data_IF_492196740613
#
_entry.id   IF_492196740613
#
_cell.length_a   1.000
_cell.length_b   1.000
_cell.length_c   1.000
_cell.angle_alpha   90.00
_cell.angle_beta   90.00
_cell.angle_gamma   90.00
#
_symmetry.space_group_name_H-M   'P 1'
#
loop_
_entity.id
_entity.type
_entity.pdbx_description
1 polymer ?
#
# COMPACT_ATOMS: atom_id res chain seq x y z
N UNK A 1 -28.28 -23.57 -22.55
CA UNK A 1 -28.46 -23.16 -21.64
C UNK A 1 -30.11 -22.62 -21.30
N UNK A 2 -30.48 -24.35 -20.37
CA UNK A 2 -31.68 -24.53 -19.92
C UNK A 2 -31.70 -23.72 -18.81
N UNK A 3 -32.73 -23.12 -18.10
CA UNK A 3 -32.83 -22.39 -16.81
C UNK A 3 -32.62 -23.61 -15.60
N UNK A 4 -33.03 -24.71 -15.91
CA UNK A 4 -32.44 -25.78 -15.01
C UNK A 4 -31.20 -26.24 -14.35
N UNK A 5 -30.34 -25.78 -15.19
CA UNK A 5 -28.96 -25.97 -15.67
C UNK A 5 -27.91 -25.01 -15.43
N UNK A 6 -28.63 -23.28 -14.75
CA UNK A 6 -28.30 -22.40 -13.92
C UNK A 6 -27.56 -22.91 -12.56
N UNK A 7 -26.37 -23.15 -12.47
CA UNK A 7 -26.00 -23.16 -11.27
C UNK A 7 -26.51 -21.74 -10.36
N UNK A 8 -27.22 -22.67 -9.03
CA UNK A 8 -27.46 -21.56 -8.35
C UNK A 8 -26.74 -20.90 -7.19
N UNK A 9 -26.12 -19.90 -7.97
CA UNK A 9 -24.52 -19.63 -7.36
C UNK A 9 -25.33 -18.73 -6.28
N UNK A 10 -25.10 -19.04 -5.34
CA UNK A 10 -25.20 -17.98 -3.95
C UNK A 10 -23.78 -17.71 -3.37
N UNK A 11 -24.08 -16.14 -3.77
CA UNK A 11 -22.39 -15.77 -3.19
C UNK A 11 -22.16 -15.27 -1.80
N UNK A 12 -23.57 -15.35 -0.81
CA UNK A 12 -22.98 -15.73 0.60
C UNK A 12 -22.46 -17.10 0.90
N UNK A 13 -23.09 -18.20 0.11
CA UNK A 13 -22.60 -19.48 0.59
C UNK A 13 -20.74 -19.72 0.16
N UNK A 14 -20.58 -19.25 -1.11
CA UNK A 14 -18.83 -19.05 -1.73
C UNK A 14 -18.21 -17.85 -0.61
N UNK A 15 -18.57 -17.19 -0.32
CA UNK A 15 -17.75 -16.12 0.78
C UNK A 15 -18.45 -15.62 2.01
N UNK A 16 -17.52 -16.92 3.19
CA UNK A 16 -17.56 -16.44 4.30
C UNK A 16 -18.19 -15.16 4.66
N UNK A 17 -17.96 -14.21 4.70
CA UNK A 17 -17.70 -12.64 5.22
C UNK A 17 -18.70 -11.77 4.19
N UNK A 18 -19.02 -12.61 3.26
CA UNK A 18 -19.83 -11.38 2.43
C UNK A 18 -20.61 -10.03 2.76
N UNK A 19 -19.92 -8.64 2.44
CA UNK A 19 -20.56 -7.72 3.21
C UNK A 19 -20.36 -7.55 4.92
N UNK A 20 -19.28 -8.25 5.64
CA UNK A 20 -19.46 -8.08 6.83
C UNK A 20 -18.20 -7.20 7.27
N UNK A 21 -18.83 -5.84 8.14
CA UNK A 21 -17.90 -4.95 8.58
C UNK A 21 -17.66 -5.76 9.93
N UNK A 22 -15.98 -5.95 9.80
CA UNK A 22 -15.79 -6.66 11.23
C UNK A 22 -14.97 -5.78 12.28
N UNK A 23 -14.51 -4.34 11.76
CA UNK A 23 -14.29 -3.29 12.71
C UNK A 23 -14.62 -2.07 12.48
N UNK A 24 -15.37 -1.36 13.31
CA UNK A 24 -16.14 -0.16 13.44
C UNK A 24 -15.52 1.22 14.22
N UNK A 25 -14.88 2.01 13.55
CA UNK A 25 -13.99 3.30 14.09
C UNK A 25 -15.65 4.10 14.21
N UNK A 26 -15.18 4.60 15.48
CA UNK A 26 -16.14 5.67 15.96
C UNK A 26 -15.34 7.27 15.12
N UNK A 27 -16.29 7.41 14.10
CA UNK A 27 -16.21 8.52 13.26
C UNK A 27 -16.75 10.12 13.51
N UNK A 28 -17.48 9.60 13.86
CA UNK A 28 -18.53 11.16 14.34
C UNK A 28 -18.04 11.97 15.45
N UNK A 29 -17.47 11.26 16.50
CA UNK A 29 -16.43 12.17 17.54
C UNK A 29 -15.52 12.48 17.98
N UNK A 30 -14.56 11.63 16.78
CA UNK A 30 -13.05 11.83 16.81
C UNK A 30 -12.60 13.31 16.58
N UNK A 31 -11.58 13.99 16.80
CA UNK A 31 -11.15 15.09 16.31
C UNK A 31 -10.00 14.82 15.26
N UNK A 32 -10.01 15.49 14.23
CA UNK A 32 -9.45 15.08 13.20
C UNK A 32 -7.89 15.41 13.35
N UNK A 33 -6.82 14.29 13.05
CA UNK A 33 -5.55 14.66 13.56
C UNK A 33 -4.68 15.03 11.93
N UNK A 34 -3.51 14.74 11.80
CA UNK A 34 -2.70 15.19 10.55
C UNK A 34 -3.15 14.75 9.37
N UNK A 35 -4.08 15.27 8.19
CA UNK A 35 -4.35 14.76 6.71
C UNK A 35 -3.43 13.98 6.30
N UNK A 36 -3.75 12.47 5.93
CA UNK A 36 -2.31 11.59 5.36
C UNK A 36 -2.89 10.85 3.86
N UNK A 37 -2.23 10.91 3.15
CA UNK A 37 -2.22 10.26 2.01
C UNK A 37 -0.90 9.28 2.08
N UNK A 38 -1.94 7.97 1.78
CA UNK A 38 -0.90 6.57 1.64
C UNK A 38 -0.72 6.02 0.17
N UNK A 39 0.48 6.17 -0.14
CA UNK A 39 0.41 5.87 -1.41
C UNK A 39 1.53 4.29 -2.27
N UNK A 40 0.38 3.70 -2.29
CA UNK A 40 1.10 2.39 -2.12
C UNK A 40 1.29 1.61 -3.57
N UNK A 41 2.45 0.14 -3.70
CA UNK A 41 2.48 -0.53 -5.07
C UNK A 41 1.81 -2.16 -4.49
N UNK A 42 0.78 -1.51 -3.96
CA UNK A 42 0.29 -3.01 -3.26
C UNK A 42 0.73 -4.56 -3.21
N UNK A 43 2.01 -4.23 -2.50
CA UNK A 43 3.05 -5.43 -1.80
C UNK A 43 2.37 -5.69 -0.66
N UNK A 44 2.19 -7.17 -0.58
CA UNK A 44 2.26 -7.61 0.99
C UNK A 44 2.63 -6.31 2.22
N UNK A 45 3.42 -6.26 1.82
CA UNK A 45 4.03 -4.99 2.94
C UNK A 45 3.03 -3.40 3.45
N UNK A 46 2.70 -3.50 1.87
CA UNK A 46 1.43 -2.26 2.14
C UNK A 46 0.40 -2.43 2.55
N UNK A 47 -0.50 -4.02 2.69
CA UNK A 47 -1.32 -4.29 3.30
C UNK A 47 -1.12 -4.04 4.66
N UNK A 48 -0.27 -4.52 5.01
CA UNK A 48 -0.13 -4.85 6.84
C UNK A 48 0.44 -3.26 7.52
N UNK A 49 0.56 -2.77 6.29
CA UNK A 49 1.23 -1.10 6.29
C UNK A 49 -0.36 -0.08 6.34
N UNK A 50 -1.02 -0.66 5.94
CA UNK A 50 -2.30 0.11 5.71
C UNK A 50 -3.23 -0.48 6.54
N UNK A 51 -3.08 -1.41 7.43
CA UNK A 51 -4.07 -2.02 8.47
C UNK A 51 -3.42 -1.29 9.78
N UNK A 52 -2.11 -1.22 10.40
CA UNK A 52 -1.70 0.00 11.16
C UNK A 52 -1.97 1.66 11.13
N UNK A 53 -1.87 2.43 9.51
CA UNK A 53 -2.36 3.12 9.25
C UNK A 53 -4.03 3.78 9.59
N UNK A 54 -5.13 2.09 9.59
CA UNK A 54 -6.34 2.40 10.05
C UNK A 54 -6.67 1.84 11.36
N UNK A 55 -5.90 1.54 11.94
CA UNK A 55 -5.58 1.24 13.62
C UNK A 55 -5.40 2.21 14.35
N UNK A 56 -4.53 3.28 13.78
CA UNK A 56 -4.30 4.37 14.00
C UNK A 56 -5.11 5.71 15.03
N UNK A 57 -5.09 5.85 16.02
CA UNK A 57 -5.94 6.87 16.54
C UNK A 57 -6.42 7.82 15.49
N UNK A 58 -7.56 8.52 14.88
CA UNK A 58 -7.90 9.66 14.24
C UNK A 58 -7.28 10.82 14.25
N UNK A 59 -6.94 11.12 16.11
CA UNK A 59 -6.35 12.16 16.04
C UNK A 59 -5.06 12.61 16.30
N UNK A 60 -4.22 11.39 15.85
CA UNK A 60 -3.15 11.57 15.33
C UNK A 60 -2.52 11.19 13.71
N UNK A 61 -3.86 10.39 13.34
CA UNK A 61 -3.50 9.94 12.19
C UNK A 61 -4.71 10.31 11.13
N UNK A 62 -5.25 11.17 9.93
CA UNK A 62 -6.54 10.97 9.54
C UNK A 62 -5.69 10.74 8.24
N UNK A 63 -6.13 9.33 7.68
CA UNK A 63 -5.85 8.75 6.60
C UNK A 63 -6.65 9.34 5.65
N UNK A 64 -7.14 10.31 4.53
CA UNK A 64 -7.70 10.63 3.63
C UNK A 64 -7.74 10.33 2.30
N UNK A 65 -6.62 9.22 1.76
CA UNK A 65 -6.86 8.54 0.77
C UNK A 65 -5.53 7.44 0.15
N UNK A 66 -5.97 6.92 -0.36
CA UNK A 66 -5.17 5.81 -1.28
C UNK A 66 -5.06 5.76 -3.05
N UNK A 67 -3.40 6.08 -2.95
CA UNK A 67 -2.82 5.97 -4.39
C UNK A 67 -2.28 4.89 -4.79
N UNK A 68 -2.53 4.00 -5.63
CA UNK A 68 -2.41 3.16 -6.28
C UNK A 68 -1.48 3.01 -7.23
N UNK A 69 0.03 2.82 -7.10
CA UNK A 69 0.79 2.86 -8.49
C UNK A 69 0.56 1.55 -9.06
N UNK A 70 0.29 2.29 -10.47
CA UNK A 70 -0.11 0.45 -11.33
C UNK A 70 1.04 0.01 -11.65
N UNK A 71 2.53 1.10 -11.58
CA UNK A 71 3.70 0.30 -12.26
C UNK A 71 4.51 -0.57 -10.80
N UNK A 72 3.44 -0.58 -10.11
CA UNK A 72 4.23 -1.19 -8.67
C UNK A 72 3.71 -3.16 -8.06
N UNK A 73 3.93 -3.17 -7.35
CA UNK A 73 4.28 -5.19 -7.40
C UNK A 73 2.66 -5.89 -7.71
N UNK A 74 1.39 -5.21 -7.67
CA UNK A 74 0.34 -6.18 -8.10
C UNK A 74 -0.34 -5.15 -9.23
N UNK A 75 -1.14 -5.94 -10.37
CA UNK A 75 -2.00 -5.51 -10.88
C UNK A 75 -2.76 -4.57 -10.53
N UNK A 76 -3.70 -3.37 -11.45
CA UNK A 76 -4.24 -2.28 -11.42
C UNK A 76 -5.40 -3.01 -10.54
N UNK A 77 -5.40 -4.47 -11.41
CA UNK A 77 -7.11 -4.93 -11.51
C UNK A 77 -7.49 -5.26 -10.17
N UNK A 78 -6.34 -5.73 -8.89
CA UNK A 78 -6.61 -6.22 -7.76
C UNK A 78 -7.08 -5.04 -6.66
N UNK A 79 -7.07 -3.62 -7.01
CA UNK A 79 -7.44 -2.68 -6.20
C UNK A 79 -8.77 -3.10 -5.13
N UNK A 80 -9.58 -4.12 -5.67
CA UNK A 80 -10.21 -5.20 -4.85
C UNK A 80 -10.15 -5.49 -3.67
N UNK A 81 -8.61 -5.92 -3.53
CA UNK A 81 -8.32 -6.80 -2.06
C UNK A 81 -7.86 -5.03 -0.99
N UNK A 82 -7.94 -3.63 -1.79
CA UNK A 82 -7.96 -2.66 -0.80
C UNK A 82 -9.38 -2.47 -0.51
N UNK A 83 -10.24 -2.46 -1.64
CA UNK A 83 -11.48 -2.33 -0.87
C UNK A 83 -12.24 -3.18 0.06
N UNK A 84 -11.37 -4.61 -0.12
CA UNK A 84 -11.98 -5.87 0.81
C UNK A 84 -11.27 -5.29 2.54
N UNK A 85 -10.22 -4.86 2.25
CA UNK A 85 -9.76 -4.31 3.65
C UNK A 85 -10.13 -3.53 4.18
N UNK A 86 -10.31 -1.99 3.75
CA UNK A 86 -11.33 -1.56 4.23
C UNK A 86 -12.73 -1.42 4.45
N UNK A 87 -13.14 -2.38 3.81
CA UNK A 87 -14.63 -2.68 4.28
C UNK A 87 -14.32 -3.99 5.26
N UNK A 88 -13.69 -4.40 5.60
CA UNK A 88 -13.24 -5.23 7.05
C UNK A 88 -13.34 -4.33 8.02
N UNK A 89 -12.39 -2.96 8.09
CA UNK A 89 -12.13 -2.15 8.76
C UNK A 89 -13.13 -1.03 9.11
N UNK A 90 -14.34 -1.12 8.31
CA UNK A 90 -15.55 -0.23 8.38
C UNK A 90 -14.74 1.35 7.65
N UNK A 91 -13.89 1.24 7.13
CA UNK A 91 -12.97 2.55 6.25
C UNK A 91 -13.88 2.77 4.70
N UNK A 92 -14.82 2.65 4.53
CA UNK A 92 -15.33 2.69 2.98
C UNK A 92 -15.50 4.10 2.65
N UNK A 93 -15.26 5.05 3.58
CA UNK A 93 -14.98 6.18 3.48
C UNK A 93 -13.81 6.55 2.80
N UNK A 94 -13.03 6.09 2.53
CA UNK A 94 -11.53 6.32 2.23
C UNK A 94 -11.79 6.20 0.93
N UNK A 95 -11.59 6.77 -0.15
CA UNK A 95 -11.57 7.42 -1.55
C UNK A 95 -9.62 6.19 -1.93
N UNK A 96 -10.02 5.81 -2.72
CA UNK A 96 -8.70 5.18 -3.73
C UNK A 96 -8.80 5.21 -5.10
N UNK A 97 -7.19 5.54 -5.58
CA UNK A 97 -7.54 6.55 -6.76
C UNK A 97 -6.22 5.67 -7.53
N UNK A 98 -6.76 5.41 -8.75
CA UNK A 98 -5.48 4.07 -9.20
C UNK A 98 -4.21 4.98 -10.81
N UNK A 99 -3.37 4.77 -10.14
CA UNK A 99 -2.34 5.61 -10.63
C UNK A 99 -2.00 5.01 -12.65
N UNK A 100 -0.83 5.68 -13.00
CA UNK A 100 -0.69 4.66 -14.26
C UNK A 100 0.40 3.83 -14.19
N UNK A 101 0.15 2.77 -14.90
CA UNK A 101 0.54 0.95 -15.26
C UNK A 101 2.03 1.45 -15.62
N UNK A 102 2.26 2.79 -16.28
CA UNK A 102 4.11 2.76 -17.03
C UNK A 102 4.88 4.01 -15.97
N UNK A 103 5.95 4.06 -15.98
CA UNK A 103 6.92 4.80 -15.33
C UNK A 103 6.61 5.96 -16.13
N UNK A 104 6.91 7.09 -15.31
CA UNK A 104 7.01 8.74 -16.44
C UNK A 104 7.70 8.39 -17.78
N UNK A 105 7.13 9.36 -18.45
CA UNK A 105 7.97 9.58 -19.95
C UNK A 105 8.10 8.25 -21.00
N UNK A 106 7.73 6.85 -20.42
CA UNK A 106 7.77 5.58 -21.27
C UNK A 106 6.28 5.80 -21.32
N UNK A 107 6.63 5.53 -23.07
CA UNK A 107 5.71 4.73 -23.47
C UNK A 107 4.02 4.14 -23.42
N UNK A 108 3.08 4.10 -23.39
CA UNK A 108 2.24 3.34 -22.81
C UNK A 108 2.48 1.58 -22.99
N UNK A 109 2.81 1.23 -24.52
CA UNK A 109 3.14 0.05 -24.12
C UNK A 109 5.26 -0.41 -23.96
N UNK A 110 5.95 0.62 -23.34
CA UNK A 110 7.25 0.73 -23.48
C UNK A 110 7.39 0.20 -21.64
N UNK A 111 7.23 -1.24 -21.12
CA UNK A 111 7.60 -1.91 -19.57
C UNK A 111 8.82 -2.47 -19.37
N UNK A 112 9.85 -1.68 -19.65
CA UNK A 112 10.84 -2.14 -19.38
C UNK A 112 11.69 -2.35 -18.03
N UNK A 113 10.44 -1.49 -16.89
CA UNK A 113 11.02 -1.28 -15.82
C UNK A 113 10.29 -2.39 -15.16
N UNK A 114 8.40 -2.30 -15.77
CA UNK A 114 7.26 -3.41 -14.87
C UNK A 114 7.99 -4.42 -15.33
N UNK A 115 8.65 -4.99 -16.16
CA UNK A 115 9.26 -6.60 -16.30
C UNK A 115 10.53 -6.91 -15.41
N UNK A 116 11.02 -5.65 -14.56
CA UNK A 116 11.46 -6.33 -13.46
C UNK A 116 10.82 -6.64 -12.36
N UNK A 117 9.48 -6.81 -12.33
CA UNK A 117 8.77 -7.52 -11.51
C UNK A 117 8.35 -9.07 -12.42
N UNK A 118 8.96 -10.36 -11.28
CA UNK A 118 8.53 -11.50 -11.91
C UNK A 118 6.69 -11.80 -12.29
N UNK A 119 6.20 -12.54 -13.26
CA UNK A 119 5.21 -12.18 -13.58
C UNK A 119 4.22 -13.68 -12.34
N UNK A 120 5.37 -14.52 -12.27
CA UNK A 120 4.75 -15.89 -11.51
C UNK A 120 5.51 -15.63 -9.97
N UNK A 121 5.50 -16.65 -9.46
CA UNK A 121 6.48 -16.92 -8.00
C UNK A 121 7.21 -15.83 -7.60
N UNK A 122 7.08 -15.61 -6.57
CA UNK A 122 7.54 -14.14 -5.81
C UNK A 122 7.29 -12.72 -6.52
N UNK A 123 6.60 -12.65 -7.76
CA UNK A 123 5.95 -11.57 -8.54
C UNK A 123 4.40 -11.28 -7.94
N UNK A 124 3.58 -10.90 -9.66
CA UNK A 124 2.61 -10.37 -9.62
C UNK A 124 1.64 -11.86 -9.44
N UNK A 125 1.44 -12.91 -9.79
CA UNK A 125 0.55 -13.98 -9.12
C UNK A 125 0.32 -14.14 -7.78
N UNK A 126 1.26 -13.63 -7.22
CA UNK A 126 1.55 -14.26 -5.53
C UNK A 126 1.23 -12.68 -4.89
N UNK A 127 1.57 -11.69 -5.99
CA UNK A 127 1.20 -10.49 -4.48
C UNK A 127 0.13 -10.09 -5.16
N UNK A 128 -1.31 -10.18 -6.44
CA UNK A 128 -1.90 -9.87 -6.73
C UNK A 128 -3.06 -11.24 -5.51
N UNK A 129 -3.20 -11.84 -5.16
CA UNK A 129 -3.60 -12.95 -4.65
C UNK A 129 -3.30 -12.73 -2.68
N UNK A 130 -2.33 -12.16 -2.33
CA UNK A 130 -1.55 -11.90 -1.26
C UNK A 130 -1.21 -13.58 -1.03
N UNK A 131 -0.69 -14.29 -1.49
CA UNK A 131 -0.19 -15.53 -1.81
C UNK A 131 -1.25 -16.92 -1.35
N UNK A 132 -2.55 -16.16 -1.86
CA UNK A 132 -4.12 -16.92 -2.00
C UNK A 132 -4.49 -16.63 -0.47
N UNK A 133 -4.21 -15.46 0.04
CA UNK A 133 -5.13 -14.68 1.46
C UNK A 133 -6.03 -13.96 1.08
N UNK A 134 -6.35 -13.27 -0.01
CA UNK A 134 -6.88 -12.41 -0.52
C UNK A 134 -8.85 -12.96 -0.38
N UNK A 135 -8.79 -14.47 -0.55
CA UNK A 135 -10.01 -14.74 0.01
C UNK A 135 -10.55 -15.02 0.99
N UNK A 136 -9.68 -14.74 2.30
CA UNK A 136 -9.91 -14.70 3.57
C UNK A 136 -10.66 -13.56 3.78
N UNK A 137 -10.58 -12.25 3.61
CA UNK A 137 -10.87 -10.92 3.32
C UNK A 137 -12.81 -10.89 3.27
N UNK A 138 -13.23 -9.70 3.58
CA UNK A 138 -14.95 -10.24 3.67
C UNK A 138 -15.00 -9.10 1.90
N UNK A 139 -15.95 -9.71 1.18
CA UNK A 139 -16.08 -9.01 -0.06
C UNK A 139 -17.13 -7.93 0.04
N UNK A 140 -15.87 -7.01 -0.20
CA UNK A 140 -16.60 -5.04 -0.44
C UNK A 140 -17.33 -5.41 -1.57
N UNK A 141 -18.93 -4.42 -0.65
CA UNK A 141 -19.63 -4.11 -2.36
C UNK A 141 -18.94 -2.84 -3.33
N UNK A 142 -17.93 -2.10 -3.14
CA UNK A 142 -17.01 -1.68 -3.96
C UNK A 142 -16.34 -2.27 -4.62
N UNK A 143 -16.19 -2.16 -5.91
CA UNK A 143 -15.17 -3.51 -6.46
C UNK A 143 -14.98 -1.88 -7.68
N UNK A 144 -13.73 -2.89 -8.48
CA UNK A 144 -13.20 -2.43 -9.64
C UNK A 144 -13.99 -2.26 -10.53
N UNK A 145 -14.28 -1.56 -11.49
CA UNK A 145 -15.14 -0.54 -12.25
C UNK A 145 -14.36 -0.13 -13.48
N UNK A 146 -13.64 -0.73 -14.52
CA UNK A 146 -13.25 -0.19 -15.76
C UNK A 146 -14.72 0.53 -16.18
N UNK A 147 -13.33 1.83 -16.77
CA UNK A 147 -14.01 3.40 -17.26
C UNK A 147 -15.00 3.25 -18.53
N UNK A 148 -14.49 2.49 -19.17
CA UNK A 148 -15.27 2.25 -20.75
C UNK A 148 -16.28 0.86 -20.83
N UNK A 149 -16.49 -0.31 -19.52
CA UNK A 149 -16.79 -1.49 -19.69
C UNK A 149 -18.26 -1.19 -19.63
N UNK A 150 -19.07 -0.34 -19.67
CA UNK A 150 -20.58 -0.47 -19.70
C UNK A 150 -20.51 0.19 -21.51
N UNK A 151 -19.46 1.02 -21.96
CA UNK A 151 -19.80 1.23 -23.54
C UNK A 151 -19.46 0.05 -24.74
N UNK A 152 -18.74 -0.93 -24.03
CA UNK A 152 -18.04 -2.21 -24.53
C UNK A 152 -19.61 -3.25 -24.30
N UNK A 153 -19.82 -3.21 -23.72
CA UNK A 153 -21.05 -4.21 -22.85
C UNK A 153 -21.08 -5.41 -21.99
N UNK A 154 -19.67 -4.79 -21.28
CA UNK A 154 -19.25 -5.63 -20.63
C UNK A 154 -20.23 -5.27 -19.03
N UNK A 155 -21.07 -6.27 -18.53
CA UNK A 155 -21.93 -5.79 -17.22
C UNK A 155 -20.92 -5.20 -15.94
N UNK A 156 -21.25 -4.65 -15.10
CA UNK A 156 -20.36 -3.99 -13.60
C UNK A 156 -21.07 -5.22 -12.61
N UNK A 157 -20.13 -5.91 -12.16
CA UNK A 157 -20.40 -6.43 -11.22
C UNK A 157 -20.24 -5.96 -9.89
N UNK A 158 -20.79 -5.15 -9.72
CA UNK A 158 -20.42 -3.79 -8.03
C UNK A 158 -21.94 -3.90 -7.95
N UNK A 159 -22.52 -3.15 -6.25
CA UNK A 159 -23.48 -2.40 -5.74
C UNK A 159 -23.56 -0.98 -6.51
N UNK A 160 -22.64 -0.36 -7.51
CA UNK A 160 -22.72 0.90 -7.95
C UNK A 160 -21.76 0.70 -8.93
N UNK A 161 -22.97 0.47 -9.93
CA UNK A 161 -22.61 0.63 -11.65
C UNK A 161 -22.53 1.34 -12.29
N UNK A 162 -23.04 2.59 -11.71
CA UNK A 162 -22.90 3.74 -12.38
C UNK A 162 -21.03 4.36 -12.08
N UNK A 163 -20.48 4.15 -10.81
CA UNK A 163 -19.01 4.65 -10.61
C UNK A 163 -17.98 3.90 -11.59
N UNK A 164 -17.36 4.77 -12.00
CA UNK A 164 -15.96 4.24 -12.70
C UNK A 164 -15.14 4.11 -11.05
N UNK A 165 -13.60 3.38 -11.32
CA UNK A 165 -12.36 3.37 -10.67
C UNK A 165 -12.04 4.72 -10.71
N UNK A 166 -11.96 5.65 -9.75
CA UNK A 166 -11.13 6.98 -9.76
C UNK A 166 -9.64 6.70 -10.16
N UNK A 167 -9.08 7.80 -10.95
CA UNK A 167 -7.57 8.16 -10.70
C UNK A 167 -7.25 8.56 -9.87
N UNK A 168 -6.02 8.08 -9.34
CA UNK A 168 -5.11 8.90 -8.35
C UNK A 168 -4.82 10.30 -8.57
N UNK A 169 -5.06 10.90 -9.41
CA UNK A 169 -4.42 11.93 -9.79
C UNK A 169 -6.25 13.01 -8.98
N UNK A 170 -6.99 12.18 -9.60
CA UNK A 170 -8.97 12.91 -9.05
C UNK A 170 -8.72 12.71 -7.52
N UNK A 171 -8.60 11.31 -6.98
CA UNK A 171 -8.66 11.18 -5.79
C UNK A 171 -7.67 12.41 -5.11
N UNK A 172 -6.31 12.62 -5.19
CA UNK A 172 -5.74 13.50 -4.53
C UNK A 172 -6.29 15.10 -5.18
N UNK A 173 -7.05 15.52 -6.36
CA UNK A 173 -7.77 16.61 -6.31
C UNK A 173 -8.76 17.09 -5.58
N UNK A 174 -9.63 16.07 -5.35
CA UNK A 174 -10.79 15.95 -4.43
C UNK A 174 -10.53 16.26 -2.80
N UNK A 175 -9.35 15.13 -2.49
CA UNK A 175 -8.72 15.28 -1.14
C UNK A 175 -8.18 16.85 -0.78
N UNK A 176 -7.34 17.86 -1.93
CA UNK A 176 -7.10 18.99 -1.73
C UNK A 176 -8.20 20.19 -1.25
N UNK A 177 -9.08 19.19 -2.71
CA UNK A 177 -10.48 20.57 -2.62
C UNK A 177 -11.24 20.72 -1.20
N UNK A 178 -11.25 19.04 -0.39
CA UNK A 178 -12.16 19.38 1.11
C UNK A 178 -11.15 19.80 2.14
N UNK A 179 -9.56 20.07 1.58
CA UNK A 179 -9.28 20.72 2.67
C UNK A 179 -9.25 22.02 3.38
N UNK A 180 -9.13 22.83 4.40
CA UNK A 180 -9.08 23.97 4.99
C UNK A 180 -8.15 24.79 4.59
N UNK A 181 -7.87 25.94 4.16
CA UNK A 181 -6.96 26.64 3.79
C UNK A 181 -5.30 26.56 4.81
N UNK A 182 -5.75 26.03 6.04
CA UNK A 182 -4.37 25.94 6.75
C UNK A 182 -4.13 24.44 7.37
N UNK A 183 -4.64 23.38 6.24
CA UNK A 183 -4.51 22.53 6.45
C UNK A 183 -3.03 21.73 5.81
N UNK A 184 -2.51 21.14 5.40
CA UNK A 184 -1.54 20.64 4.99
C UNK A 184 -1.51 18.74 5.21
N UNK A 185 -0.90 18.18 3.57
CA UNK A 185 -1.24 16.75 3.83
C UNK A 185 -0.13 16.52 3.63
N UNK A 186 0.82 15.28 4.77
CA UNK A 186 1.76 14.30 5.01
C UNK A 186 0.90 13.37 4.01
N UNK A 187 2.47 12.72 2.98
CA UNK A 187 2.27 12.12 2.35
C UNK A 187 3.43 10.34 2.61
N UNK A 188 2.64 9.52 2.49
CA UNK A 188 3.54 8.54 3.17
C UNK A 188 3.53 7.84 1.58
N UNK A 189 4.87 6.87 1.29
CA UNK A 189 5.08 6.50 0.01
C UNK A 189 5.61 5.13 0.00
N UNK A 190 5.36 4.25 -0.18
CA UNK A 190 6.10 2.75 -0.10
C UNK A 190 5.98 2.04 -1.74
N UNK A 191 5.41 2.58 -2.92
CA UNK A 191 5.40 2.22 -3.95
C UNK A 191 6.76 3.31 -4.79
N UNK A 192 6.23 2.64 -6.32
CA UNK A 192 7.18 3.95 -7.09
C UNK A 192 6.75 5.26 -7.32
N UNK A 193 7.68 6.26 -7.45
CA UNK A 193 6.63 7.62 -7.18
C UNK A 193 6.13 8.42 -8.33
N UNK A 194 5.77 7.42 -9.09
CA UNK A 194 4.91 7.82 -10.39
C UNK A 194 3.76 8.79 -10.10
N UNK A 195 2.94 8.09 -9.28
CA UNK A 195 1.51 9.60 -8.62
C UNK A 195 2.28 10.73 -8.11
N UNK A 196 3.36 10.66 -7.16
CA UNK A 196 3.88 11.85 -6.50
C UNK A 196 4.32 12.70 -7.56
N UNK A 197 5.18 12.33 -8.87
CA UNK A 197 5.53 12.76 -9.70
C UNK A 197 4.37 13.56 -10.32
N UNK A 198 3.54 12.66 -11.17
CA UNK A 198 2.36 13.46 -11.36
C UNK A 198 1.61 14.10 -10.79
N UNK A 199 1.39 14.11 -9.93
CA UNK A 199 0.68 15.30 -8.40
C UNK A 199 1.75 16.90 -9.26
N UNK A 200 2.98 16.66 -8.56
CA UNK A 200 3.89 17.91 -8.88
C UNK A 200 4.15 18.14 -9.93
N UNK A 201 4.03 17.61 -10.77
CA UNK A 201 4.16 18.10 -12.39
C UNK A 201 2.46 18.79 -12.83
N UNK A 202 1.83 18.02 -12.13
CA UNK A 202 0.16 18.31 -12.94
C UNK A 202 -0.53 19.39 -12.31
N UNK A 203 -0.13 19.54 -10.94
CA UNK A 203 -0.68 20.16 -9.86
C UNK A 203 -0.05 21.69 -9.21
N UNK A 204 -0.14 22.76 -9.69
CA UNK A 204 0.55 24.31 -9.20
C UNK A 204 0.47 24.35 -7.71
N UNK A 205 -0.41 23.86 -7.45
CA UNK A 205 -0.66 23.92 -5.79
C UNK A 205 -0.19 23.04 -4.84
N UNK A 206 0.14 21.88 -5.48
CA UNK A 206 1.06 21.05 -4.53
C UNK A 206 1.61 21.17 -3.95
N UNK A 207 2.95 21.81 -4.00
CA UNK A 207 3.94 22.78 -3.22
C UNK A 207 3.58 23.35 -2.34
N UNK A 208 2.94 23.62 -2.29
CA UNK A 208 1.63 24.83 -1.01
C UNK A 208 0.79 23.93 -0.06
N UNK A 209 0.33 22.72 -0.40
CA UNK A 209 -0.16 21.73 0.15
C UNK A 209 0.40 20.70 0.68
N UNK A 210 1.09 19.98 0.31
CA UNK A 210 2.36 18.72 0.61
C UNK A 210 2.91 19.52 1.80
N UNK A 211 2.76 19.06 3.12
CA UNK A 211 3.70 19.43 3.86
C UNK A 211 4.84 18.72 3.79
N UNK A 212 5.00 17.45 3.88
CA UNK A 212 6.36 16.55 4.01
C UNK A 212 6.05 15.60 3.47
N UNK A 213 6.79 14.37 2.96
CA UNK A 213 6.46 13.18 2.10
C UNK A 213 7.90 12.31 2.79
N UNK A 214 7.11 11.10 3.17
CA UNK A 214 8.04 10.13 3.35
C UNK A 214 7.98 9.04 2.72
N UNK A 215 9.30 8.83 2.30
CA UNK A 215 9.59 8.07 1.01
C UNK A 215 10.24 6.78 1.24
N UNK A 216 9.79 5.30 1.78
CA UNK A 216 10.15 4.02 1.87
C UNK A 216 10.76 3.97 0.09
N UNK A 217 12.29 3.66 -0.11
CA UNK A 217 13.14 3.42 -1.08
C UNK A 217 14.45 3.95 -0.79
N UNK A 218 15.04 4.56 -2.11
CA UNK A 218 16.68 4.88 -2.13
C UNK A 218 17.43 3.74 -1.62
N UNK A 219 18.49 4.16 -2.41
CA UNK A 219 19.83 3.40 -1.61
C UNK A 219 20.77 4.24 -1.81
N UNK A 220 21.16 4.48 -0.45
CA UNK A 220 22.70 5.45 -0.01
C UNK A 220 23.73 4.39 -0.01
N UNK A 221 24.91 4.16 -0.62
CA UNK A 221 25.57 3.15 -0.95
C UNK A 221 27.10 3.51 0.34
N UNK A 222 26.53 3.05 1.57
CA UNK A 222 27.25 2.98 2.85
C UNK A 222 28.82 2.54 2.64
N UNK A 223 29.22 1.94 1.65
CA UNK A 223 30.22 1.48 2.07
C UNK A 223 30.75 -0.04 0.79
N UNK A 224 31.85 -0.87 1.24
CA UNK A 224 32.26 -2.03 0.26
C UNK A 224 31.29 -3.40 0.33
N UNK A 225 30.65 -3.92 -0.54
CA UNK A 225 29.64 -4.17 -0.71
C UNK A 225 28.03 -4.35 0.15
N UNK A 226 27.60 -3.04 -0.24
CA UNK A 226 25.86 -2.50 0.03
C UNK A 226 25.53 -2.76 -1.14
N UNK A 227 24.46 -2.97 -1.49
CA UNK A 227 23.90 -3.38 -3.08
C UNK A 227 22.36 -3.30 -2.53
N UNK A 228 21.66 -2.84 -3.58
CA UNK A 228 20.39 -2.76 -4.26
C UNK A 228 19.51 -3.88 -3.94
N UNK A 229 18.13 -3.74 -4.06
CA UNK A 229 17.09 -4.54 -3.64
C UNK A 229 16.74 -5.82 -5.21
N UNK A 230 17.33 -4.57 -6.00
CA UNK A 230 16.82 -5.22 -7.83
C UNK A 230 17.19 -6.28 -7.98
N UNK A 231 16.48 -8.12 -8.06
CA UNK A 231 16.99 -8.73 -8.03
C UNK A 231 17.08 -9.36 -9.55
N UNK A 232 16.36 -9.35 -9.89
CA UNK A 232 15.96 -9.51 -11.53
C UNK A 232 16.68 -8.94 -12.78
N UNK A 233 17.32 -7.68 -12.19
CA UNK A 233 18.03 -7.28 -13.23
C UNK A 233 19.46 -7.96 -12.70
N UNK A 234 20.71 -8.51 -13.10
CA UNK A 234 21.69 -9.00 -12.55
C UNK A 234 22.83 -7.59 -13.22
N UNK A 235 22.85 -7.16 -14.10
CA UNK A 235 23.55 -5.85 -14.10
C UNK A 235 23.56 -4.74 -13.27
N UNK A 236 22.20 -4.58 -12.81
CA UNK A 236 22.10 -3.68 -11.62
C UNK A 236 22.02 -4.13 -9.94
N UNK A 237 23.04 -3.66 -9.89
CA UNK A 237 23.48 -3.66 -8.06
C UNK A 237 23.20 -3.06 -7.40
N UNK A 238 22.90 -1.77 -7.36
CA UNK A 238 23.02 -0.50 -6.57
C UNK A 238 21.54 0.04 -6.25
N UNK A 239 20.33 -0.04 -7.36
CA UNK A 239 19.18 0.69 -7.28
C UNK A 239 18.50 0.16 -6.10
N UNK A 240 17.43 0.93 -5.27
CA UNK A 240 16.25 0.43 -4.84
C UNK A 240 15.12 -0.53 -5.66
N UNK A 241 14.07 -0.98 -5.48
CA UNK A 241 13.27 -1.11 -6.47
C UNK A 241 12.32 -0.36 -6.42
N UNK A 242 11.70 0.44 -5.80
CA UNK A 242 10.78 1.58 -6.20
C UNK A 242 11.00 2.32 -6.92
N UNK A 243 12.68 2.87 -6.55
CA UNK A 243 12.74 4.09 -7.60
C UNK A 243 13.61 3.42 -8.82
N UNK A 244 14.23 2.01 -8.87
CA UNK A 244 14.32 1.34 -10.23
C UNK A 244 13.15 1.44 -11.22
N UNK A 245 11.95 1.20 -10.30
CA UNK A 245 10.37 1.22 -11.35
C UNK A 245 10.08 2.47 -11.78
N UNK A 246 10.46 3.43 -11.47
CA UNK A 246 10.30 4.78 -12.47
C UNK A 246 11.45 6.24 -11.72
N UNK A 247 12.56 5.59 -12.36
CA UNK A 247 13.65 6.72 -12.12
C UNK A 247 13.60 7.96 -12.29
N UNK A 248 12.83 8.50 -13.70
CA UNK A 248 12.90 9.77 -13.62
C UNK A 248 11.42 10.48 -12.82
N UNK A 249 10.13 9.67 -12.70
CA UNK A 249 9.37 10.05 -11.22
C UNK A 249 10.36 10.45 -9.95
N UNK A 250 11.51 9.30 -9.50
CA UNK A 250 12.14 9.58 -8.32
C UNK A 250 12.74 10.83 -8.67
N UNK A 251 13.51 11.06 -9.82
CA UNK A 251 14.05 12.19 -10.08
C UNK A 251 13.26 13.40 -9.71
N UNK A 252 12.04 13.58 -10.54
CA UNK A 252 11.36 14.79 -10.25
C UNK A 252 10.93 15.19 -9.01
N UNK A 253 10.54 13.78 -8.09
CA UNK A 253 9.89 14.36 -6.46
C UNK A 253 10.92 14.58 -5.57
N UNK A 254 12.42 13.82 -5.37
CA UNK A 254 13.43 14.59 -5.11
C UNK A 254 14.02 15.53 -5.48
N UNK A 255 14.18 16.12 -6.47
CA UNK A 255 13.98 17.46 -7.07
C UNK A 255 13.42 18.59 -6.77
N UNK A 256 11.97 18.15 -5.96
CA UNK A 256 11.07 19.03 -6.24
C UNK A 256 11.32 20.61 -4.61
N UNK A 257 12.48 20.74 -4.30
CA UNK A 257 12.17 20.90 -3.14
C UNK A 257 11.12 21.15 -1.81
N UNK A 258 10.02 20.16 -1.81
CA UNK A 258 9.34 19.50 -0.72
C UNK A 258 10.46 19.24 -0.02
N UNK A 259 9.83 18.89 1.45
CA UNK A 259 10.47 18.39 2.75
C UNK A 259 10.14 16.88 2.40
N UNK A 260 10.95 16.22 2.26
CA UNK A 260 11.42 15.08 1.79
C UNK A 260 12.12 14.10 3.13
N UNK A 261 11.52 13.03 3.51
CA UNK A 261 12.29 12.21 4.44
C UNK A 261 12.14 11.15 3.61
N UNK A 262 13.57 10.60 3.68
CA UNK A 262 13.71 9.34 2.88
C UNK A 262 13.90 8.50 3.73
N UNK A 263 13.77 7.08 3.65
CA UNK A 263 13.67 6.48 4.59
C UNK A 263 14.60 4.78 3.69
N UNK A 264 15.97 5.12 3.77
CA UNK A 264 16.94 4.35 3.04
C UNK A 264 16.49 2.70 3.26
N UNK A 265 17.47 2.02 2.33
CA UNK A 265 17.27 0.73 2.44
C UNK A 265 18.04 -0.15 3.52
N UNK A 266 18.73 0.84 3.71
CA UNK A 266 20.19 0.63 4.46
C UNK A 266 19.20 0.51 5.96
N UNK A 267 18.40 1.42 6.34
CA UNK A 267 17.68 1.54 7.85
C UNK A 267 16.66 0.71 7.49
N UNK A 268 15.94 0.26 6.53
CA UNK A 268 14.68 -0.87 6.27
C UNK A 268 15.60 -1.81 6.87
N UNK A 269 16.95 -2.49 6.35
CA UNK A 269 17.43 -3.85 6.89
C UNK A 269 17.63 -3.84 8.11
N UNK A 270 17.86 -3.09 9.06
CA UNK A 270 18.29 -2.83 10.37
C UNK A 270 17.02 -2.75 11.09
N UNK A 271 16.03 -3.61 10.92
CA UNK A 271 14.79 -3.23 11.61
C UNK A 271 14.85 -4.77 11.42
N UNK A 272 15.18 -5.56 12.90
CA UNK A 272 15.09 -7.17 13.45
C UNK A 272 14.31 -7.46 14.29
N UNK A 273 13.14 -7.23 14.17
CA UNK A 273 11.99 -7.78 14.55
C UNK A 273 10.77 -8.65 14.38
N UNK A 274 10.94 -9.25 12.90
CA UNK A 274 10.30 -10.07 12.32
C UNK A 274 9.66 -11.05 13.30
N UNK A 275 10.58 -11.67 13.99
CA UNK A 275 10.19 -12.57 15.12
C UNK A 275 9.38 -12.24 16.10
N UNK A 276 9.62 -10.94 16.46
CA UNK A 276 8.72 -10.66 17.83
C UNK A 276 7.52 -10.29 17.39
N UNK A 277 7.29 -9.62 16.15
CA UNK A 277 6.27 -9.09 16.11
C UNK A 277 5.44 -10.58 15.30
N UNK A 278 6.19 -11.88 14.94
CA UNK A 278 5.13 -13.26 14.43
C UNK A 278 4.61 -13.79 15.87
N UNK A 279 5.92 -13.31 16.74
CA UNK A 279 4.76 -13.98 18.69
C UNK A 279 4.08 -13.21 18.94
N UNK A 280 4.00 -11.76 19.15
CA UNK A 280 3.44 -10.88 19.75
C UNK A 280 1.82 -11.21 18.98
N UNK A 281 1.90 -10.84 17.82
CA UNK A 281 0.75 -11.45 16.97
C UNK A 281 -0.28 -12.91 17.21
N UNK A 282 0.61 -13.42 17.75
CA UNK A 282 0.46 -14.93 17.86
C UNK A 282 -0.71 -15.20 19.38
N UNK A 283 0.04 -14.35 19.88
CA UNK A 283 -0.36 -14.15 21.91
C UNK A 283 -1.20 -12.98 21.83
N UNK A 284 -1.66 -11.96 20.69
CA UNK A 284 -2.60 -10.97 20.81
C UNK A 284 -4.33 -11.52 20.77
N UNK A 285 -5.61 -10.69 21.66
CA UNK A 285 -6.35 -10.81 21.36
C UNK A 285 -6.63 -11.07 19.30
N UNK A 286 -7.29 -12.29 18.72
CA UNK A 286 -7.62 -12.69 17.80
C UNK A 286 -8.82 -11.81 17.34
N UNK A 287 -8.29 -10.50 16.58
CA UNK A 287 -9.31 -9.72 15.84
C UNK A 287 -9.11 -10.45 14.47
N UNK A 288 -9.85 -9.80 13.46
CA UNK A 288 -9.54 -10.46 11.82
C UNK A 288 -8.55 -9.83 11.48
N UNK A 289 -8.45 -8.72 11.32
CA UNK A 289 -7.28 -7.67 10.85
C UNK A 289 -5.93 -8.68 11.61
N UNK A 290 -5.86 -9.16 12.83
CA UNK A 290 -4.66 -9.40 13.44
C UNK A 290 -4.49 -11.07 12.96
N UNK A 291 -5.38 -11.44 12.91
CA UNK A 291 -5.39 -13.08 12.13
C UNK A 291 -5.13 -13.21 10.71
N UNK A 292 -5.12 -12.27 10.07
CA UNK A 292 -5.02 -12.09 8.40
C UNK A 292 -3.48 -11.30 8.35
N UNK A 293 -3.42 -10.79 9.32
CA UNK A 293 -1.58 -9.66 9.59
C UNK A 293 -0.51 -10.83 9.34
N UNK A 294 -1.26 -11.53 11.05
CA UNK A 294 -0.17 -12.84 11.12
C UNK A 294 -0.34 -13.88 10.03
N UNK A 295 -1.01 -14.58 9.64
CA UNK A 295 -1.14 -15.22 8.56
C UNK A 295 -0.57 -15.18 7.17
N UNK A 296 -0.61 -13.14 6.93
CA UNK A 296 0.59 -13.38 5.72
C UNK A 296 1.24 -13.19 5.68
N UNK A 297 2.14 -13.26 7.26
CA UNK A 297 3.28 -12.59 7.64
C UNK A 297 3.86 -13.88 7.89
N UNK A 298 3.45 -15.17 8.42
CA UNK A 298 3.31 -16.79 8.21
C UNK A 298 3.70 -16.88 6.88
N UNK A 299 3.07 -16.91 5.95
CA UNK A 299 2.89 -17.26 4.99
C UNK A 299 3.87 -16.99 4.13
N UNK A 300 3.90 -15.55 4.10
CA UNK A 300 5.82 -14.86 3.21
C UNK A 300 7.30 -15.78 3.95
N UNK A 301 7.09 -15.87 5.47
CA UNK A 301 7.94 -16.65 5.90
C UNK A 301 7.98 -18.10 5.27
N UNK A 302 7.48 -18.61 5.53
CA UNK A 302 7.41 -20.05 5.16
C UNK A 302 8.05 -19.87 3.55
N UNK A 303 7.27 -19.73 2.53
CA UNK A 303 7.12 -19.05 1.05
C UNK A 303 9.22 -19.08 1.64
N UNK A 304 9.81 -18.03 1.78
CA UNK A 304 10.99 -17.46 1.89
C UNK A 304 12.12 -18.44 2.52
N UNK A 305 11.48 -18.80 3.21
CA UNK A 305 12.63 -20.48 4.20
C UNK A 305 12.87 -21.58 3.51
N UNK A 306 11.78 -21.91 2.23
CA UNK A 306 11.56 -23.20 1.35
C UNK A 306 12.12 -22.81 0.21
N UNK A 307 12.09 -21.60 -0.70
CA UNK A 307 12.43 -21.32 -2.01
C UNK A 307 12.98 -19.89 -2.25
N UNK A 308 13.93 -20.22 -2.61
CA UNK A 308 15.17 -19.06 -3.49
C UNK A 308 14.19 -17.85 -4.15
N UNK A 309 13.25 -18.05 -4.69
CA UNK A 309 12.88 -17.26 -5.64
C UNK A 309 11.65 -16.33 -4.44
N UNK A 310 11.67 -16.29 -3.45
CA UNK A 310 11.25 -15.76 -2.14
C UNK A 310 12.37 -14.53 -1.65
N UNK A 311 13.11 -15.04 -1.98
CA UNK A 311 14.17 -14.47 -0.59
C UNK A 311 14.24 -12.46 -0.83
N UNK A 312 13.58 -12.23 -1.82
CA UNK A 312 13.85 -10.88 -1.83
C UNK A 312 12.32 -10.12 -0.93
N UNK A 313 11.33 -10.87 -0.85
CA UNK A 313 10.35 -10.50 0.18
C UNK A 313 10.73 -10.01 1.39
N UNK A 314 12.14 -10.47 1.54
CA UNK A 314 12.47 -9.60 3.41
C UNK A 314 12.24 -8.62 3.19
N UNK A 315 12.81 -7.32 1.54
CA UNK A 315 12.59 -6.30 1.73
C UNK A 315 11.11 -5.70 2.22
N UNK A 316 10.33 -6.45 1.75
CA UNK A 316 8.53 -6.15 2.19
C UNK A 316 8.51 -6.25 3.53
N UNK A 317 8.74 -7.36 4.53
CA UNK A 317 8.86 -7.31 5.81
C UNK A 317 9.57 -6.06 6.59
N UNK A 318 10.60 -5.11 5.94
CA UNK A 318 11.03 -4.19 6.40
C UNK A 318 9.55 -2.65 5.75
N UNK A 319 9.57 -2.98 4.86
CA UNK A 319 8.26 -1.92 4.57
C UNK A 319 7.26 -1.17 5.74
N UNK A 320 6.53 -2.74 6.17
CA UNK A 320 5.83 -2.61 6.98
C UNK A 320 6.15 -1.84 8.25
N UNK A 321 7.49 -2.78 9.06
CA UNK A 321 7.89 -1.72 9.86
C UNK A 321 8.51 -0.43 10.36
N UNK A 322 8.60 0.12 9.04
CA UNK A 322 9.25 1.48 8.93
C UNK A 322 7.87 2.35 9.05
N UNK A 323 6.65 1.85 8.37
CA UNK A 323 5.55 2.31 9.02
C UNK A 323 4.68 2.82 10.12
N UNK A 324 5.14 1.96 10.57
CA UNK A 324 4.69 1.27 12.35
C UNK A 324 5.61 2.71 13.25
N UNK A 325 6.88 2.68 12.85
CA UNK A 325 7.43 3.97 13.57
C UNK A 325 7.80 5.08 12.74
N UNK A 326 7.60 5.24 11.89
CA UNK A 326 6.90 6.98 10.92
C UNK A 326 5.73 7.19 11.90
N UNK A 327 4.44 6.20 12.15
CA UNK A 327 3.33 6.48 12.55
C UNK A 327 3.69 6.93 13.87
N UNK A 328 4.59 6.55 14.75
CA UNK A 328 4.81 6.69 16.07
C UNK A 328 5.47 7.84 16.02
N UNK A 329 6.51 8.36 15.23
CA UNK A 329 7.37 9.80 14.72
C UNK A 329 6.49 10.46 14.65
N UNK A 330 5.27 10.23 13.55
CA UNK A 330 4.62 11.48 13.75
C UNK A 330 3.55 11.82 14.83
N UNK A 331 3.83 11.53 15.47
CA UNK A 331 2.75 11.66 16.79
C UNK A 331 4.36 12.02 17.90
N UNK A 332 5.29 12.08 17.23
CA UNK A 332 6.64 12.20 18.36
C UNK A 332 7.30 13.78 17.46
N UNK A 333 7.40 14.81 17.63
CA UNK A 333 7.53 15.82 16.94
C UNK A 333 9.21 16.11 16.61
N UNK A 334 10.09 15.03 17.27
CA UNK A 334 11.29 15.08 16.61
C UNK A 334 12.36 13.95 16.67
N UNK A 335 12.94 13.40 15.59
CA UNK A 335 13.78 12.69 15.94
C UNK A 335 14.57 11.92 14.32
N UNK A 336 15.62 12.50 14.41
CA UNK A 336 16.68 11.92 12.90
C UNK A 336 16.70 10.11 13.03
N UNK A 337 16.08 9.82 12.12
CA UNK A 337 16.50 8.08 11.64
C UNK A 337 17.61 7.76 11.13
N UNK A 338 18.17 7.78 12.49
CA UNK A 338 19.77 6.97 12.75
C UNK A 338 20.05 5.76 13.48
N UNK A 339 18.86 5.41 14.34
CA UNK A 339 18.76 4.41 15.26
C UNK A 339 17.39 4.25 15.51
N UNK A 340 16.88 3.04 14.85
CA UNK A 340 15.31 2.92 15.24
C UNK A 340 15.45 1.64 15.89
N UNK A 341 15.38 1.78 17.10
CA UNK A 341 15.33 0.23 18.16
C UNK A 341 13.74 0.61 18.44
N UNK A 342 12.78 -0.60 17.54
CA UNK A 342 11.22 -0.30 17.60
C UNK A 342 11.07 -1.60 18.82
N UNK A 343 10.46 -1.51 19.74
CA UNK A 343 10.38 -2.44 20.90
C UNK A 343 8.78 -3.31 20.34
N UNK A 344 9.02 -4.18 20.18
CA UNK A 344 8.25 -4.76 19.58
C UNK A 344 6.66 -5.16 19.97
N UNK A 345 6.52 -4.45 21.23
CA UNK A 345 5.12 -4.21 22.35
C UNK A 345 4.41 -2.91 21.07
N UNK A 346 4.83 -2.45 19.92
CA UNK A 346 4.43 -1.51 19.57
C UNK A 346 3.45 -1.55 18.41
N UNK A 347 3.65 -3.10 17.74
CA UNK A 347 3.03 -3.47 17.05
C UNK A 347 1.89 -4.65 17.43
N UNK A 348 2.58 -5.12 18.67
CA UNK A 348 1.63 -5.75 19.30
C UNK A 348 0.48 -4.64 19.70
N UNK A 349 0.39 -3.51 20.25
CA UNK A 349 -0.45 -2.54 20.91
C UNK A 349 -1.22 -2.21 19.58
N UNK A 350 -1.00 -1.65 18.13
CA UNK A 350 -1.47 -0.96 17.48
C UNK A 350 -2.61 -2.21 16.88
N UNK A 351 -1.94 -3.90 16.34
CA UNK A 351 -2.91 -4.57 16.02
C UNK A 351 -3.47 -5.39 16.71
N UNK A 352 -3.39 -5.27 18.36
CA UNK A 352 -3.77 -5.75 19.62
C UNK A 352 -4.98 -5.26 20.08
N UNK A 353 -4.92 -3.87 20.21
CA UNK A 353 -5.84 -2.99 20.18
C UNK A 353 -7.12 -2.84 18.97
#
# INVERSE_FOLDING_TARGET
>A
NRPEHTGHFNFTDQFRHYKEIMYKPDLEHQIRGKPVIFDMDMSPGDFLALLCLLKAPMEAIDLRGILVSGNGWANPATVDVIYDVLHMMGRDDIPVGLGKITALGAPDLGCEYVKAIPHGSGGFLDTDTLFGLAWVLPRSPRRYTAENSVKYGAPRDTARPELRQPLAFEVWQHIREELKPTDKITILTNGPLTNIANIILSDPKAESVIERIFIVGSHLAGGNGDRGNVFTVPSNKFSEFNFFLDPQAAKAVVESGLDITLIPLRAQRQVDSFKEVTRSLCTAEKTPESSFAYQLLLSMQKLQKNNQAYHHIVSWFYRFYIQTAIMEKTTLDSVVIHTVTIDSVVIHTVLSK
#
